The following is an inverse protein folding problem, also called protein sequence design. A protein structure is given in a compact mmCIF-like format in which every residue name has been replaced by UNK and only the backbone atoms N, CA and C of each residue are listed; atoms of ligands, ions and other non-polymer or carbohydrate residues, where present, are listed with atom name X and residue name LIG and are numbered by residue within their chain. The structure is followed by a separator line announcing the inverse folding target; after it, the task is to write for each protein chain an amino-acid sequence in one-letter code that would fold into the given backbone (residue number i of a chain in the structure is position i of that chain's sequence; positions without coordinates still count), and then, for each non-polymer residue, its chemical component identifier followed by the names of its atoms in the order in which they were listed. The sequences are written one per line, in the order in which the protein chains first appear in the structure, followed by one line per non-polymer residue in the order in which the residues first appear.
data_IF_842799248930
#
_entry.id   IF_842799248930
#
_cell.length_a   1.000
_cell.length_b   1.000
_cell.length_c   1.000
_cell.angle_alpha   90.00
_cell.angle_beta   90.00
_cell.angle_gamma   90.00
#
_symmetry.space_group_name_H-M   'P 1'
#
loop_
_entity.id
_entity.type
_entity.pdbx_description
1 polymer ?
#
# COMPACT_ATOMS: atom_id res chain seq x y z
N UNK A 1 -9.55 3.62 5.45
CA UNK A 1 -10.10 2.82 5.24
C UNK A 1 -11.70 3.11 4.94
N UNK A 2 -11.87 2.68 3.63
CA UNK A 2 -13.03 2.95 2.97
C UNK A 2 -14.44 2.33 3.89
N UNK A 3 -15.55 2.95 4.00
CA UNK A 3 -16.50 2.27 4.58
C UNK A 3 -17.66 1.89 3.37
N UNK A 4 -19.03 1.24 4.07
CA UNK A 4 -19.65 0.56 3.32
C UNK A 4 -20.48 1.32 2.53
N UNK A 5 -20.71 2.23 3.77
CA UNK A 5 -21.89 3.81 3.28
C UNK A 5 -21.04 4.41 1.87
N UNK A 6 -19.93 4.86 1.96
CA UNK A 6 -19.16 5.47 0.84
C UNK A 6 -19.06 4.84 -0.39
N UNK A 7 -19.21 3.37 -0.26
CA UNK A 7 -19.77 2.25 -1.63
C UNK A 7 -21.15 2.68 -1.80
N UNK A 8 -21.75 2.44 -1.34
CA UNK A 8 -23.23 2.40 -1.25
C UNK A 8 -23.90 3.85 -2.21
N UNK A 9 -23.08 4.88 -1.46
CA UNK A 9 -23.76 6.27 -1.90
C UNK A 9 -22.60 6.63 -3.64
N UNK A 10 -22.01 6.00 -4.03
CA UNK A 10 -21.60 5.83 -5.64
C UNK A 10 -22.50 5.05 -6.49
N UNK A 11 -23.72 4.70 -5.62
CA UNK A 11 -24.41 3.99 -6.70
C UNK A 11 -25.83 4.81 -6.52
N UNK A 12 -26.55 5.05 -8.48
CA UNK A 12 -27.67 5.70 -8.20
C UNK A 12 -28.70 5.47 -7.81
N UNK A 13 -29.81 6.52 -7.09
CA UNK A 13 -30.54 6.64 -6.07
C UNK A 13 -31.52 5.58 -6.06
N UNK A 14 -31.80 4.25 -6.11
CA UNK A 14 -32.61 3.49 -5.77
C UNK A 14 -32.31 3.52 -4.27
N UNK A 15 -33.19 3.59 -3.54
CA UNK A 15 -33.75 3.15 -1.94
C UNK A 15 -32.70 1.55 -1.57
N UNK A 16 -33.10 0.50 -2.57
CA UNK A 16 -32.97 -0.67 -2.32
C UNK A 16 -30.98 -0.80 -2.87
N UNK A 17 -30.60 -0.28 -3.75
CA UNK A 17 -29.46 -0.20 -2.92
C UNK A 17 -28.40 0.27 -2.30
N UNK A 18 -28.80 1.32 -1.41
CA UNK A 18 -28.17 2.27 -0.60
C UNK A 18 -28.88 1.39 1.01
N UNK A 19 -29.47 1.07 0.90
CA UNK A 19 -29.25 -0.06 2.36
C UNK A 19 -28.16 -1.00 2.67
N UNK A 20 -27.21 -0.85 3.64
CA UNK A 20 -26.32 -2.00 3.90
C UNK A 20 -27.23 -3.27 4.41
N UNK A 21 -28.21 -3.35 4.96
CA UNK A 21 -29.19 -4.45 5.07
C UNK A 21 -29.86 -5.22 3.95
N UNK A 22 -29.41 -4.24 3.17
CA UNK A 22 -30.20 -5.09 1.70
C UNK A 22 -28.95 -6.14 1.32
N UNK A 23 -29.64 -7.08 0.05
CA UNK A 23 -28.43 -8.60 -0.45
C UNK A 23 -27.29 -7.61 -1.19
N UNK A 24 -27.56 -6.84 -1.55
CA UNK A 24 -26.64 -5.37 -2.38
C UNK A 24 -25.65 -5.37 -1.15
N UNK A 25 -26.02 -4.85 -0.14
CA UNK A 25 -24.91 -4.29 1.27
C UNK A 25 -24.49 -5.18 1.26
N UNK A 26 -24.77 -6.39 1.87
CA UNK A 26 -24.40 -7.64 2.46
C UNK A 26 -23.12 -8.23 1.48
N UNK A 27 -23.43 -8.39 0.21
CA UNK A 27 -22.57 -8.76 -0.67
C UNK A 27 -21.06 -7.48 -0.87
N UNK A 28 -20.76 -6.38 -0.64
CA UNK A 28 -20.25 -5.41 -0.65
C UNK A 28 -19.83 -5.48 0.94
N UNK A 29 -20.21 -5.52 1.49
CA UNK A 29 -19.74 -5.73 3.35
C UNK A 29 -18.84 -6.95 3.00
N UNK A 30 -19.13 -8.36 2.39
CA UNK A 30 -18.09 -9.52 2.49
C UNK A 30 -16.67 -8.60 1.55
N UNK A 31 -16.93 -8.72 0.11
CA UNK A 31 -15.86 -7.81 -0.61
C UNK A 31 -14.87 -6.95 -0.06
N UNK A 32 -15.63 -6.11 0.37
CA UNK A 32 -15.15 -4.58 0.91
C UNK A 32 -13.95 -5.83 2.07
N UNK A 33 -13.94 -6.32 3.01
CA UNK A 33 -13.45 -6.95 3.50
C UNK A 33 -12.37 -7.49 3.12
N UNK A 34 -11.91 -8.51 2.02
CA UNK A 34 -10.99 -8.70 1.24
C UNK A 34 -10.37 -7.85 0.59
N UNK A 35 -10.92 -6.67 -0.03
CA UNK A 35 -10.31 -5.44 -0.69
C UNK A 35 -9.94 -4.67 0.21
N UNK A 36 -10.11 -4.52 1.35
CA UNK A 36 -9.46 -4.08 2.60
C UNK A 36 -8.14 -4.70 3.26
N UNK A 37 -8.21 -6.27 3.19
CA UNK A 37 -6.96 -7.02 3.07
C UNK A 37 -5.88 -6.63 2.03
N UNK A 38 -6.35 -6.75 1.22
CA UNK A 38 -5.70 -6.02 0.06
C UNK A 38 -4.89 -5.36 -0.12
N UNK A 39 -5.79 -4.39 0.29
CA UNK A 39 -5.21 -2.65 0.49
C UNK A 39 -3.75 -2.65 1.31
N UNK A 40 -3.95 -3.44 2.49
CA UNK A 40 -3.22 -3.26 3.74
C UNK A 40 -1.59 -4.31 3.37
N UNK A 41 -2.13 -5.22 2.21
CA UNK A 41 -1.08 -6.34 1.88
C UNK A 41 -0.43 -5.04 0.68
N UNK A 42 -1.19 -4.38 -0.12
CA UNK A 42 -0.48 -3.56 -1.30
C UNK A 42 0.56 -2.36 -0.42
N UNK A 43 -0.16 -1.78 0.64
CA UNK A 43 0.49 -0.64 1.48
C UNK A 43 1.89 -1.46 2.32
N UNK A 44 1.74 -2.21 2.98
CA UNK A 44 2.48 -3.15 3.37
C UNK A 44 3.79 -2.97 1.83
N UNK A 45 3.73 -3.62 1.03
CA UNK A 45 4.43 -3.83 -0.17
C UNK A 45 5.22 -1.99 -0.42
N UNK A 46 4.44 -1.39 -0.25
CA UNK A 46 4.70 0.11 -0.51
C UNK A 46 5.80 0.37 0.50
N UNK A 47 5.66 0.00 1.87
CA UNK A 47 6.36 0.66 2.87
C UNK A 47 7.69 -0.67 2.63
N UNK A 48 8.23 -1.37 1.33
CA UNK A 48 9.36 -2.34 1.19
C UNK A 48 9.60 -1.23 0.27
N UNK A 49 9.38 0.42 -0.86
CA UNK A 49 9.69 1.01 -1.32
C UNK A 49 10.10 2.28 -0.50
N UNK A 50 9.75 2.46 0.60
CA UNK A 50 9.94 3.43 1.80
C UNK A 50 10.96 3.25 2.35
N UNK A 51 12.57 3.23 2.04
CA UNK A 51 14.20 3.31 1.95
C UNK A 51 14.10 4.30 3.15
N UNK A 52 13.76 5.50 3.10
CA UNK A 52 13.60 6.45 4.00
C UNK A 52 13.34 6.20 5.19
N UNK A 53 12.40 5.32 5.92
CA UNK A 53 12.30 5.13 7.07
C UNK A 53 12.50 3.45 7.58
N UNK A 54 13.03 2.32 6.41
CA UNK A 54 13.53 1.24 6.61
C UNK A 54 14.88 1.08 7.49
N UNK A 55 15.40 0.43 8.16
CA UNK A 55 17.00 -0.24 8.16
C UNK A 55 17.31 -1.38 8.38
N UNK A 56 18.02 -1.61 8.44
CA UNK A 56 19.05 -3.02 8.55
C UNK A 56 18.78 -4.13 7.31
N UNK A 57 18.12 -5.10 7.45
CA UNK A 57 18.78 -6.41 6.22
C UNK A 57 17.32 -5.89 5.60
N UNK A 58 16.52 -5.23 6.14
CA UNK A 58 14.71 -4.58 5.28
C UNK A 58 15.72 -3.51 3.81
N UNK A 59 16.39 -2.63 4.49
CA UNK A 59 17.10 -1.30 3.35
C UNK A 59 17.79 -2.17 2.86
N UNK A 60 18.86 -3.42 2.82
CA UNK A 60 20.15 -4.03 2.02
C UNK A 60 19.00 -4.74 0.72
N UNK A 61 17.57 -5.05 1.04
CA UNK A 61 16.47 -5.93 0.10
C UNK A 61 15.93 -4.58 -0.74
N UNK A 62 15.91 -3.25 -0.30
CA UNK A 62 15.76 -2.61 -0.83
C UNK A 62 16.42 -2.08 -1.75
N UNK A 63 18.05 -2.31 -1.60
CA UNK A 63 19.06 -2.13 -2.24
C UNK A 63 19.54 -2.77 -3.31
N UNK A 64 19.10 -4.18 -3.00
CA UNK A 64 19.16 -5.28 -4.12
C UNK A 64 18.24 -5.29 -5.00
N UNK A 65 16.76 -4.92 -5.10
CA UNK A 65 16.17 -4.28 -5.67
C UNK A 65 16.41 -3.32 -6.87
N UNK A 66 17.43 -2.31 -6.42
CA UNK A 66 17.72 -1.56 -6.70
C UNK A 66 18.89 -1.15 -7.59
N UNK A 67 19.28 -2.89 -7.98
CA UNK A 67 20.68 -2.97 -8.08
C UNK A 67 22.06 -2.07 -7.50
N UNK A 68 21.63 -2.07 -6.30
CA UNK A 68 22.60 -0.87 -5.24
C UNK A 68 22.87 -1.35 -4.60
N UNK A 69 23.88 -2.49 -3.75
CA UNK A 69 24.44 -2.85 -2.79
C UNK A 69 24.95 -1.57 -1.26
N UNK A 70 24.79 -2.13 0.01
CA UNK A 70 25.24 -1.08 0.60
C UNK A 70 26.77 -1.13 0.84
N UNK A 71 28.15 -1.96 -0.12
CA UNK A 71 28.98 -1.66 0.71
C UNK A 71 29.75 -1.22 1.82
N UNK A 72 29.57 -1.49 2.82
CA UNK A 72 29.84 -1.58 4.25
C UNK A 72 29.38 0.14 4.59
N UNK A 73 27.97 0.75 3.93
CA UNK A 73 27.91 1.94 4.39
C UNK A 73 26.93 1.50 5.48
N UNK A 74 27.45 3.04 6.46
CA UNK A 74 26.46 2.67 7.48
C UNK A 74 24.45 2.93 6.66
N UNK A 75 23.35 2.75 7.50
CA UNK A 75 22.29 2.80 7.23
C UNK A 75 22.04 4.34 6.92
N UNK A 76 22.04 5.29 7.55
CA UNK A 76 21.90 6.94 7.12
C UNK A 76 21.83 7.27 5.99
N UNK A 77 23.68 7.07 5.58
CA UNK A 77 24.16 7.51 4.18
C UNK A 77 23.63 6.25 3.24
N UNK A 78 23.45 5.12 3.66
CA UNK A 78 23.09 4.72 2.62
C UNK A 78 21.42 5.10 1.80
N UNK A 79 20.79 5.19 3.21
CA UNK A 79 19.66 5.94 2.80
C UNK A 79 19.47 6.72 1.82
N UNK A 80 20.17 8.23 2.14
CA UNK A 80 20.77 9.06 1.06
C UNK A 80 20.93 9.06 -0.62
N UNK A 81 21.71 7.40 -0.76
CA UNK A 81 21.84 6.92 -1.78
C UNK A 81 21.22 6.20 -2.55
N UNK A 82 20.12 5.59 -1.46
CA UNK A 82 19.31 5.36 -2.55
C UNK A 82 18.34 5.85 -3.05
N UNK A 83 18.17 7.29 -2.34
CA UNK A 83 17.51 8.41 -3.04
C UNK A 83 18.13 9.17 -4.07
N UNK A 84 18.99 9.23 -4.34
CA UNK A 84 20.12 9.93 -5.53
C UNK A 84 19.41 8.63 -6.78
N UNK A 85 19.79 7.30 -6.36
CA UNK A 85 19.60 6.04 -7.25
C UNK A 85 18.70 6.42 -7.78
N UNK A 86 17.40 6.28 -7.29
CA UNK A 86 16.13 6.21 -7.85
C UNK A 86 15.74 7.29 -8.61
N UNK A 87 16.33 8.84 -8.28
CA UNK A 87 16.07 10.06 -9.13
C UNK A 87 16.45 9.38 -10.38
N UNK A 88 17.59 8.92 -10.21
CA UNK A 88 18.35 8.70 -11.76
C UNK A 88 17.87 7.81 -12.59
N UNK A 89 16.98 7.09 -12.32
CA UNK A 89 16.32 6.16 -12.89
C UNK A 89 14.49 6.39 -13.30
N UNK A 90 14.26 7.46 -13.43
CA UNK A 90 13.39 8.23 -14.07
C UNK A 90 13.70 8.49 -15.24
#
# INVERSE_FOLDING_TARGET
MTSIEEILNKYPSSLFSRDPESDIGKKWKAELALLQETSSVLESISGVTDYKNQSGAILDLIGKNLKQPRNGTDDFRYRIFLSIARQKRK
#
